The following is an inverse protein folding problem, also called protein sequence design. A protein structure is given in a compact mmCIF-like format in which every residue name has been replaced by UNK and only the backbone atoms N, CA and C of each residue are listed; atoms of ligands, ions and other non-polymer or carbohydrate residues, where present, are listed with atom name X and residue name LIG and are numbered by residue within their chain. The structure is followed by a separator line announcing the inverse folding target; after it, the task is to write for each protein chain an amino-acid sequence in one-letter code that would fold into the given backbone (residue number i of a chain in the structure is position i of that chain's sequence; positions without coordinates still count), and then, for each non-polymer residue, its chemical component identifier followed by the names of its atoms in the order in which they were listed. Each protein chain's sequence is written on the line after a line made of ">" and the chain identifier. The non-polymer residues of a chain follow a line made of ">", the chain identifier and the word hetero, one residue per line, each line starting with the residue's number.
data_IF_144080824841
#
_entry.id   IF_144080824841
#
_cell.length_a   1.000
_cell.length_b   1.000
_cell.length_c   1.000
_cell.angle_alpha   90.00
_cell.angle_beta   90.00
_cell.angle_gamma   90.00
#
_symmetry.space_group_name_H-M   'P 1'
#
loop_
_entity.id
_entity.type
_entity.pdbx_description
1 polymer ?
#
# COMPACT_ATOMS: atom_id res chain seq x y z
N UNK A 1 -22.66 -0.91 -1.46
CA UNK A 1 -21.62 -0.13 -0.83
C UNK A 1 -20.52 -0.66 -1.37
N UNK A 2 -19.50 -0.23 -2.00
CA UNK A 2 -18.30 -0.56 -2.49
C UNK A 2 -17.67 -0.77 -1.01
N UNK A 3 -16.83 -2.11 -1.08
CA UNK A 3 -16.21 -2.27 0.10
C UNK A 3 -14.87 -1.26 0.33
N UNK A 4 -14.75 -1.30 1.80
CA UNK A 4 -13.38 -0.01 2.26
C UNK A 4 -12.08 -1.03 0.90
N UNK A 5 -11.62 -2.27 0.75
CA UNK A 5 -10.69 -2.33 -0.68
C UNK A 5 -10.71 -1.82 -1.44
N UNK A 6 -12.09 -1.69 -2.27
CA UNK A 6 -12.35 -1.29 -3.39
C UNK A 6 -12.17 0.41 -3.27
N UNK A 7 -12.96 1.20 -2.54
CA UNK A 7 -12.26 2.41 -1.92
C UNK A 7 -10.86 2.92 -2.02
N UNK A 8 -10.14 2.41 -1.11
CA UNK A 8 -9.29 2.56 -1.61
C UNK A 8 -8.29 2.17 -2.47
N UNK A 9 -8.30 1.09 -3.11
CA UNK A 9 -7.90 0.65 -4.60
C UNK A 9 -7.91 1.43 -5.44
N UNK A 10 -8.93 2.25 -5.67
CA UNK A 10 -9.51 3.28 -6.76
C UNK A 10 -8.85 4.30 -6.27
N UNK A 11 -8.90 4.85 -5.06
CA UNK A 11 -8.46 6.25 -4.48
C UNK A 11 -6.48 6.41 -4.64
N UNK A 12 -5.81 5.11 -4.00
CA UNK A 12 -4.42 5.01 -4.69
C UNK A 12 -3.97 5.44 -5.86
N UNK A 13 -4.73 4.56 -6.92
CA UNK A 13 -4.70 4.58 -8.13
C UNK A 13 -4.90 6.66 -8.71
N UNK A 14 -6.27 6.77 -8.61
CA UNK A 14 -6.80 8.23 -8.67
C UNK A 14 -5.83 9.66 -8.40
N UNK A 15 -5.21 9.05 -7.15
CA UNK A 15 -4.12 9.83 -6.29
C UNK A 15 -2.46 9.70 -7.23
N UNK A 16 -2.24 8.62 -7.49
CA UNK A 16 -1.06 8.56 -8.26
C UNK A 16 -1.10 9.29 -9.71
N UNK A 17 -2.06 8.93 -10.11
CA UNK A 17 -2.82 9.43 -11.53
C UNK A 17 -2.49 11.14 -11.70
N UNK A 18 -3.17 11.84 -10.45
CA UNK A 18 -3.19 13.54 -9.65
C UNK A 18 -2.25 13.59 -9.64
N UNK A 19 -0.96 12.59 -8.99
CA UNK A 19 0.22 13.33 -8.48
C UNK A 19 1.41 13.61 -9.57
N UNK A 20 1.03 12.32 -10.20
CA UNK A 20 2.03 12.11 -11.75
C UNK A 20 1.67 13.01 -12.93
N UNK A 21 0.15 13.56 -13.08
CA UNK A 21 0.26 14.28 -14.03
C UNK A 21 0.23 15.94 -13.84
N UNK A 22 0.50 16.22 -12.49
CA UNK A 22 0.68 17.46 -11.45
C UNK A 22 2.50 17.19 -11.59
N UNK A 23 3.02 16.75 -11.59
CA UNK A 23 4.34 16.95 -12.09
C UNK A 23 4.76 16.77 -13.15
N UNK A 24 3.90 16.26 -14.42
CA UNK A 24 4.62 16.48 -15.49
C UNK A 24 4.03 17.59 -16.39
N UNK A 25 2.99 18.11 -15.60
CA UNK A 25 2.55 20.00 -15.84
C UNK A 25 3.91 20.87 -15.51
N UNK A 26 4.30 20.11 -14.22
CA UNK A 26 5.48 21.20 -14.22
C UNK A 26 7.30 20.99 -15.29
N UNK A 27 6.72 20.04 -15.82
CA UNK A 27 8.13 19.51 -16.90
C UNK A 27 7.32 18.98 -18.19
N UNK A 28 6.93 19.81 -19.08
CA UNK A 28 5.97 19.41 -20.69
C UNK A 28 6.94 18.96 -21.15
N UNK A 29 8.15 19.48 -21.62
CA UNK A 29 8.84 18.93 -22.95
C UNK A 29 9.94 17.88 -21.89
N UNK A 30 9.39 17.58 -20.79
CA UNK A 30 10.72 16.84 -19.48
C UNK A 30 10.02 15.11 -20.50
N UNK A 31 10.85 14.01 -19.54
CA UNK A 31 10.93 12.73 -19.81
C UNK A 31 9.39 12.46 -18.90
N UNK A 32 7.81 11.85 -19.92
CA UNK A 32 7.13 11.11 -19.30
C UNK A 32 7.19 10.11 -18.52
N UNK A 33 6.49 9.81 -17.48
CA UNK A 33 6.67 8.94 -16.07
C UNK A 33 6.63 7.31 -17.19
N UNK A 34 7.88 6.78 -16.60
CA UNK A 34 7.47 5.32 -17.70
C UNK A 34 6.62 4.60 -16.14
N UNK A 35 5.59 3.57 -16.87
CA UNK A 35 4.78 2.63 -16.10
C UNK A 35 5.22 1.15 -16.09
N UNK A 36 6.89 1.51 -15.40
CA UNK A 36 6.96 -0.15 -14.80
C UNK A 36 6.32 -0.55 -13.99
N UNK A 37 5.78 -2.26 -14.07
CA UNK A 37 5.23 -3.21 -13.31
C UNK A 37 5.64 -3.81 -12.06
N UNK A 38 5.23 -3.10 -10.58
CA UNK A 38 3.85 -2.81 -10.23
C UNK A 38 4.15 -0.82 -10.16
N UNK A 39 3.25 -0.47 -11.52
CA UNK A 39 3.47 1.07 -11.25
C UNK A 39 4.35 2.05 -10.56
N UNK A 40 6.19 1.81 -11.33
CA UNK A 40 6.78 2.53 -10.86
C UNK A 40 6.92 3.55 -11.50
N UNK A 41 6.56 5.01 -11.40
CA UNK A 41 6.57 6.24 -11.99
C UNK A 41 7.95 6.70 -11.52
N UNK A 42 9.05 6.74 -12.73
CA UNK A 42 10.28 7.34 -12.45
C UNK A 42 10.58 8.27 -13.65
N UNK A 43 11.25 9.24 -12.96
CA UNK A 43 12.03 10.56 -13.94
C UNK A 43 13.12 9.96 -13.57
N UNK A 44 14.28 9.13 -14.50
CA UNK A 44 15.97 9.13 -14.18
C UNK A 44 16.58 10.07 -15.70
N UNK A 45 17.49 10.37 -15.46
CA UNK A 45 17.98 11.20 -16.74
C UNK A 45 17.50 11.84 -16.84
N UNK A 46 16.42 13.23 -16.45
CA UNK A 46 16.07 14.55 -16.35
C UNK A 46 17.34 15.49 -17.58
N UNK A 47 16.82 15.97 -18.52
CA UNK A 47 18.04 17.10 -18.91
C UNK A 47 18.31 18.00 -17.72
N UNK A 48 19.53 18.85 -17.81
CA UNK A 48 19.98 19.72 -17.10
C UNK A 48 18.85 21.02 -16.50
N UNK A 49 18.09 21.05 -17.61
CA UNK A 49 17.40 22.45 -17.21
C UNK A 49 15.78 22.20 -16.48
N UNK A 50 15.37 20.28 -16.47
CA UNK A 50 14.27 20.15 -15.76
C UNK A 50 14.23 20.71 -14.35
N UNK A 51 12.71 20.78 -14.15
CA UNK A 51 12.95 20.98 -12.72
C UNK A 51 13.12 19.84 -11.69
N UNK A 52 12.69 19.15 -12.19
CA UNK A 52 12.92 18.02 -11.20
C UNK A 52 14.28 16.89 -11.78
N UNK A 53 15.32 16.49 -10.65
CA UNK A 53 16.59 16.00 -10.68
C UNK A 53 15.90 14.43 -10.95
N UNK A 54 15.19 13.61 -10.17
CA UNK A 54 14.34 12.65 -9.76
C UNK A 54 12.98 12.71 -9.35
N UNK A 55 11.64 11.96 -9.62
CA UNK A 55 10.80 11.38 -8.74
C UNK A 55 10.41 9.79 -8.92
N UNK A 56 9.66 9.81 -8.29
CA UNK A 56 9.36 8.20 -7.69
C UNK A 56 7.68 8.26 -7.57
N UNK A 57 6.89 8.00 -7.89
CA UNK A 57 5.57 7.30 -7.10
C UNK A 57 5.09 6.37 -7.89
N UNK A 58 4.83 5.05 -6.37
CA UNK A 58 4.45 4.27 -6.43
C UNK A 58 3.22 3.36 -6.12
N UNK A 59 2.51 2.80 -6.44
CA UNK A 59 1.45 2.34 -5.82
C UNK A 59 1.77 1.07 -5.38
N UNK A 60 1.00 0.43 -4.15
CA UNK A 60 0.97 -1.17 -4.15
C UNK A 60 -0.25 -1.50 -3.52
N UNK A 61 -0.90 -2.68 -4.33
CA UNK A 61 -2.40 -3.05 -4.04
C UNK A 61 -2.23 -4.72 -4.13
N UNK A 62 -2.04 -5.32 -2.38
CA UNK A 62 -1.66 -6.58 -2.27
C UNK A 62 -3.06 -7.27 -1.92
N UNK A 63 -3.21 -8.59 -2.46
CA UNK A 63 -4.05 -9.57 -1.61
C UNK A 63 -3.51 -10.95 -0.93
N UNK A 64 -3.27 -11.47 -0.18
CA UNK A 64 -3.07 -12.98 0.44
C UNK A 64 -2.86 -13.12 1.51
N UNK A 65 -2.34 -13.99 2.42
CA UNK A 65 -2.52 -15.11 3.91
C UNK A 65 -0.95 -14.57 4.62
N UNK A 66 -1.32 -13.93 5.06
CA UNK A 66 -0.22 -14.04 6.52
C UNK A 66 -0.21 -15.37 7.19
N UNK A 67 0.92 -15.85 7.36
CA UNK A 67 1.43 -16.77 7.69
C UNK A 67 1.40 -16.38 9.57
N UNK A 68 1.14 -17.42 10.28
CA UNK A 68 0.92 -17.20 11.84
C UNK A 68 2.65 -16.83 12.12
N UNK A 69 3.83 -16.86 11.85
CA UNK A 69 4.34 -16.44 12.32
C UNK A 69 4.75 -14.37 11.92
N UNK A 70 4.42 -14.57 10.96
CA UNK A 70 4.14 -13.00 10.14
C UNK A 70 2.98 -12.07 11.62
N UNK A 71 2.06 -12.95 11.58
CA UNK A 71 0.94 -12.41 12.43
C UNK A 71 1.55 -12.14 14.16
N UNK A 72 2.19 -12.76 14.56
CA UNK A 72 2.83 -13.19 16.12
C UNK A 72 3.71 -11.59 15.72
N UNK A 73 4.24 -11.32 15.08
CA UNK A 73 5.62 -10.53 15.27
C UNK A 73 4.46 -8.86 14.82
N UNK A 74 3.79 -8.84 13.81
CA UNK A 74 3.00 -7.81 13.92
C UNK A 74 2.55 -7.32 15.11
N UNK A 75 1.50 -8.58 15.98
CA UNK A 75 0.85 -7.75 17.16
C UNK A 75 2.06 -7.14 18.29
N UNK A 76 2.92 -7.61 17.83
CA UNK A 76 4.71 -7.00 18.95
C UNK A 76 4.03 -5.23 18.82
N UNK A 77 3.93 -4.86 17.66
CA UNK A 77 3.79 -3.13 17.16
C UNK A 77 2.68 -2.81 17.42
N UNK A 78 1.49 -3.63 17.36
CA UNK A 78 0.21 -3.68 17.56
C UNK A 78 -0.80 -4.41 17.95
N UNK A 79 -1.07 -4.30 19.59
CA UNK A 79 -1.03 -4.75 20.18
C UNK A 79 -2.86 -5.20 20.28
N UNK A 80 -3.60 -4.41 19.68
CA UNK A 80 -5.05 -3.71 19.52
C UNK A 80 -5.21 -4.48 18.62
N UNK A 81 -5.03 -5.48 18.10
CA UNK A 81 -5.65 -5.67 16.48
C UNK A 81 -6.31 -7.22 17.70
N UNK A 82 -7.43 -7.52 17.26
CA UNK A 82 -8.42 -8.19 17.75
C UNK A 82 -8.12 -9.75 17.21
N UNK A 83 -6.83 -10.22 16.86
CA UNK A 83 -6.75 -11.14 16.63
C UNK A 83 -6.53 -12.45 17.54
N UNK A 84 -7.29 -13.37 17.34
CA UNK A 84 -7.28 -14.77 18.10
C UNK A 84 -5.93 -15.49 18.02
N UNK A 85 -4.60 -15.17 18.26
CA UNK A 85 -3.77 -16.36 17.81
C UNK A 85 -3.53 -17.47 18.49
N UNK A 86 -4.39 -18.01 19.06
CA UNK A 86 -4.23 -19.01 19.49
C UNK A 86 -5.32 -20.13 18.23
N UNK A 87 -5.94 -19.55 17.41
CA UNK A 87 -6.24 -20.47 16.46
C UNK A 87 -6.12 -19.62 15.54
N UNK A 88 -5.31 -19.50 14.71
CA UNK A 88 -4.61 -19.40 13.66
C UNK A 88 -4.73 -20.91 12.38
N UNK A 89 -5.27 -20.50 11.70
CA UNK A 89 -4.90 -22.14 10.62
C UNK A 89 -3.80 -21.85 9.90
N UNK A 90 -3.18 -22.69 9.65
CA UNK A 90 -1.55 -23.30 9.31
C UNK A 90 -1.85 -22.26 8.04
N UNK A 91 -2.73 -22.29 7.07
CA UNK A 91 -2.97 -21.18 5.85
C UNK A 91 -3.12 -19.97 6.15
N UNK A 92 -2.75 -19.34 6.94
CA UNK A 92 -2.56 -17.92 7.80
C UNK A 92 -4.32 -17.51 7.76
N UNK A 93 -4.26 -15.90 7.72
CA UNK A 93 -5.17 -14.81 7.80
C UNK A 93 -5.15 -14.17 6.37
N UNK A 94 -6.14 -14.64 5.61
CA UNK A 94 -6.58 -13.25 4.30
C UNK A 94 -6.20 -11.92 4.58
N UNK A 95 -5.24 -11.46 4.00
CA UNK A 95 -4.93 -9.58 4.47
C UNK A 95 -5.11 -9.03 2.88
N UNK A 96 -5.35 -8.04 3.00
CA UNK A 96 -5.07 -6.69 2.16
C UNK A 96 -4.44 -5.75 2.56
N UNK A 97 -3.73 -5.19 1.44
CA UNK A 97 -3.27 -3.54 1.63
C UNK A 97 -3.22 -2.91 0.13
N UNK A 98 -2.90 -1.63 0.57
CA UNK A 98 -3.42 -0.71 -0.28
C UNK A 98 -2.37 0.56 0.02
N UNK A 99 -1.54 1.08 -0.69
CA UNK A 99 -0.53 2.33 -0.40
C UNK A 99 -0.24 3.15 -1.57
N UNK A 100 -0.16 4.06 -1.55
CA UNK A 100 0.72 4.77 -2.23
C UNK A 100 2.57 5.14 -1.62
N UNK A 101 3.42 5.27 -1.87
CA UNK A 101 4.63 6.40 -1.62
C UNK A 101 5.11 6.99 -2.87
N UNK A 102 5.70 8.20 -2.30
CA UNK A 102 6.56 9.09 -3.18
C UNK A 102 7.92 9.15 -2.33
N UNK A 103 8.86 9.78 -3.39
CA UNK A 103 10.30 10.91 -3.62
C UNK A 103 10.34 11.73 -4.50
N UNK A 104 9.81 12.70 -4.27
CA UNK A 104 10.45 13.81 -5.09
C UNK A 104 11.69 14.34 -4.78
N UNK A 105 12.45 14.70 -5.45
CA UNK A 105 13.86 15.20 -5.81
C UNK A 105 13.87 16.39 -6.85
N UNK A 106 13.34 17.66 -6.22
CA UNK A 106 13.78 18.65 -7.18
C UNK A 106 15.41 19.22 -7.91
N UNK A 107 15.73 19.95 -8.56
CA UNK A 107 16.73 20.45 -8.93
C UNK A 107 17.31 21.29 -8.53
N UNK A 108 16.63 22.35 -8.12
CA UNK A 108 16.42 23.93 -7.27
C UNK A 108 17.30 23.35 -5.73
N UNK A 109 18.37 23.63 -5.74
CA UNK A 109 18.48 23.47 -3.67
C UNK A 109 17.32 24.62 -3.40
N UNK A 110 16.66 25.52 -3.93
CA UNK A 110 15.78 26.48 -3.12
C UNK A 110 13.74 25.23 -2.86
N UNK A 111 14.30 24.40 -3.26
CA UNK A 111 13.27 23.48 -3.75
C UNK A 111 13.03 22.48 -2.74
N UNK A 112 12.35 21.70 -1.83
CA UNK A 112 12.43 20.73 -0.87
C UNK A 112 12.28 19.43 -1.15
N UNK A 113 13.26 18.37 -1.39
CA UNK A 113 12.87 16.86 -1.40
C UNK A 113 11.54 16.30 -0.66
N UNK A 114 10.95 15.97 -1.01
CA UNK A 114 9.40 15.73 -0.61
C UNK A 114 9.00 13.81 -0.57
N UNK A 115 9.20 13.33 0.82
CA UNK A 115 8.99 11.93 0.71
C UNK A 115 7.23 12.11 1.35
N UNK A 116 6.70 11.10 1.04
CA UNK A 116 5.41 10.58 1.68
C UNK A 116 4.64 9.25 1.17
N UNK A 117 4.01 9.01 2.44
CA UNK A 117 3.78 7.16 2.76
C UNK A 117 2.25 7.35 2.81
N UNK A 118 0.94 6.77 2.16
CA UNK A 118 -0.15 6.55 2.58
C UNK A 118 -0.64 5.07 2.52
N UNK A 119 -0.68 4.22 3.86
CA UNK A 119 -1.15 2.68 4.19
C UNK A 119 -2.27 2.26 4.36
N UNK A 120 -2.77 1.75 3.76
CA UNK A 120 -4.32 0.93 4.33
C UNK A 120 -3.94 -0.72 4.34
N UNK A 121 -4.29 -0.84 5.32
CA UNK A 121 -3.70 -2.44 5.69
C UNK A 121 -5.50 -2.76 6.66
N UNK A 122 -5.41 -4.29 6.34
CA UNK A 122 -6.70 -4.85 6.96
C UNK A 122 -6.22 -6.56 7.14
N UNK A 123 -6.60 -7.19 7.90
CA UNK A 123 -6.93 -8.60 8.29
C UNK A 123 -7.91 -9.02 8.24
N UNK A 124 -8.81 -10.34 7.73
CA UNK A 124 -10.27 -10.76 7.80
C UNK A 124 -9.64 -11.93 9.03
N UNK A 125 -11.00 -12.15 9.43
CA UNK A 125 -10.99 -13.52 10.87
C UNK A 125 -10.81 -14.51 9.50
N UNK A 126 -10.72 -15.44 10.26
CA UNK A 126 -10.18 -17.10 10.30
C UNK A 126 -11.69 -17.45 9.11
N UNK A 127 -11.65 -17.96 8.19
CA UNK A 127 -12.88 -18.54 7.54
C UNK A 127 -13.25 -20.06 8.34
N UNK A 128 -14.69 -19.76 9.37
CA UNK A 128 -14.96 -20.47 10.07
C UNK A 128 -16.04 -21.37 9.42
N UNK A 129 -15.78 -22.48 8.97
CA UNK A 129 -16.35 -23.91 8.85
C UNK A 129 -18.07 -23.75 9.22
N UNK A 130 -19.03 -22.99 8.33
CA UNK A 130 -20.39 -22.99 9.29
C UNK A 130 -20.56 -24.69 9.23
N UNK A 131 -19.45 -25.59 9.21
CA UNK A 131 -19.80 -27.19 10.08
C UNK A 131 -19.17 -27.68 11.40
N UNK A 132 -18.30 -27.06 11.41
CA UNK A 132 -17.41 -26.65 12.61
C UNK A 132 -18.33 -26.62 14.21
N UNK A 133 -18.38 -28.39 14.12
CA UNK A 133 -19.48 -28.12 15.72
C UNK A 133 -18.99 -28.28 16.59
N UNK A 134 -17.23 -27.89 16.64
CA UNK A 134 -16.27 -28.00 17.92
C UNK A 134 -16.79 -26.80 18.47
N UNK A 135 -17.27 -25.64 18.36
CA UNK A 135 -17.62 -24.33 19.28
C UNK A 135 -18.65 -24.64 20.04
N UNK A 136 -19.55 -26.00 20.70
CA UNK A 136 -20.29 -26.20 21.45
C UNK A 136 -19.40 -25.63 22.89
N UNK A 137 -20.16 -25.69 24.01
CA UNK A 137 -19.55 -25.73 25.39
C UNK A 137 -18.61 -24.39 25.19
N UNK A 138 -18.84 -23.15 26.39
CA UNK A 138 -18.26 -22.63 27.31
C UNK A 138 -19.05 -21.75 27.58
N UNK A 139 -20.19 -21.67 28.49
CA UNK A 139 -21.23 -20.95 28.86
C UNK A 139 -21.80 -21.23 30.08
N UNK A 140 -21.38 -21.25 31.11
CA UNK A 140 -22.09 -21.21 32.77
C UNK A 140 -21.26 -20.24 33.51
#
# INVERSE_FOLDING_TARGET
>A
MSSMRHTISEFVRSLQDEIVLALESLDPEGPKFGTDKPRTHLSSNAPPFAPLEKAGVNISIINGRLPPAAISHMRADHAGLPIDTKNIPPAGLPFFVAGLSLVIHPRSPHAPTVHANWRYFEIDEADVDPNDESTGEHNL
#
